data_IF_642653438652
#
_entry.id   IF_642653438652
#
_cell.length_a   1.000
_cell.length_b   1.000
_cell.length_c   1.000
_cell.angle_alpha   90.00
_cell.angle_beta   90.00
_cell.angle_gamma   90.00
#
_symmetry.space_group_name_H-M   'P 1'
#
loop_
_entity.id
_entity.type
_entity.pdbx_description
1 polymer ?
#
# COMPACT_ATOMS: atom_id res chain seq x y z
N UNK A 1 -4.27 13.82 0.88
CA UNK A 1 -3.66 13.86 -0.40
C UNK A 1 -2.32 13.32 -0.42
N UNK A 2 -2.59 11.77 -1.12
CA UNK A 2 -1.13 11.33 -0.88
C UNK A 2 -1.22 10.99 -2.32
N UNK A 3 0.18 10.91 -3.23
CA UNK A 3 0.18 11.07 -4.91
C UNK A 3 0.97 9.89 -4.52
N UNK A 4 0.66 8.81 -5.77
CA UNK A 4 1.46 7.49 -6.00
C UNK A 4 2.37 7.49 -6.99
N UNK A 5 3.37 7.25 -6.66
CA UNK A 5 4.71 7.75 -7.39
C UNK A 5 5.08 6.28 -8.38
N UNK A 6 5.04 5.35 -7.74
CA UNK A 6 4.89 3.96 -8.52
C UNK A 6 3.68 2.74 -8.32
N UNK A 7 3.58 1.64 -8.67
CA UNK A 7 2.60 0.31 -8.31
C UNK A 7 3.35 -0.69 -9.11
N UNK A 8 3.50 -1.30 -8.38
CA UNK A 8 4.16 -2.55 -8.85
C UNK A 8 3.42 -3.70 -7.89
N UNK A 9 2.39 -4.60 -9.43
CA UNK A 9 1.26 -6.18 -8.73
C UNK A 9 2.11 -6.93 -9.47
N UNK A 10 2.30 -8.20 -9.29
CA UNK A 10 3.20 -8.88 -9.62
C UNK A 10 1.70 -10.05 -10.49
N UNK A 11 2.22 -10.62 -11.27
CA UNK A 11 1.13 -11.40 -12.23
C UNK A 11 0.99 -12.54 -11.34
N UNK A 12 -0.68 -13.19 -10.78
CA UNK A 12 -0.95 -14.31 -10.54
C UNK A 12 -0.80 -15.04 -11.90
N UNK A 13 0.00 -16.29 -11.49
CA UNK A 13 -0.01 -17.40 -11.74
C UNK A 13 -1.28 -18.69 -11.32
N UNK A 14 -1.09 -18.69 -10.05
CA UNK A 14 -2.04 -19.67 -9.58
C UNK A 14 -2.52 -19.23 -8.30
N UNK A 15 -2.32 -17.88 -7.52
CA UNK A 15 -2.50 -17.36 -6.34
C UNK A 15 -3.71 -16.76 -6.03
N UNK A 16 -4.49 -17.13 -5.15
CA UNK A 16 -6.23 -16.28 -4.79
C UNK A 16 -5.66 -14.77 -3.82
N UNK A 17 -4.17 -14.34 -3.75
CA UNK A 17 -4.07 -13.40 -2.79
C UNK A 17 -2.88 -12.86 -4.62
N UNK A 18 -2.53 -11.95 -4.56
CA UNK A 18 -1.97 -10.39 -4.77
C UNK A 18 -1.22 -9.64 -4.10
N UNK A 19 0.18 -9.54 -4.28
CA UNK A 19 0.80 -8.66 -3.31
C UNK A 19 0.60 -7.22 -4.11
N UNK A 20 0.21 -6.42 -3.77
CA UNK A 20 0.45 -4.91 -4.62
C UNK A 20 1.57 -4.07 -3.42
N UNK A 21 2.98 -3.14 -4.29
CA UNK A 21 3.77 -2.66 -3.77
C UNK A 21 3.36 -1.37 -4.18
N UNK A 22 3.81 -0.22 -3.58
CA UNK A 22 3.29 1.07 -3.95
C UNK A 22 4.38 1.46 -3.59
N UNK A 23 4.73 2.51 -4.42
CA UNK A 23 5.73 3.76 -3.70
C UNK A 23 5.24 5.21 -3.59
N UNK A 24 5.33 5.91 -2.70
CA UNK A 24 4.20 7.04 -2.89
C UNK A 24 5.07 8.78 -2.89
N UNK A 25 4.45 9.60 -3.29
CA UNK A 25 5.78 10.88 -3.46
C UNK A 25 5.61 11.10 -1.87
N UNK A 26 6.37 11.70 -1.12
CA UNK A 26 6.52 12.66 0.33
C UNK A 26 4.59 13.28 0.57
N UNK A 27 4.61 12.37 2.20
CA UNK A 27 3.33 12.74 2.07
C UNK A 27 3.43 12.87 4.11
N UNK A 28 2.91 13.98 4.33
CA UNK A 28 2.31 13.81 6.05
C UNK A 28 2.53 12.13 6.05
N UNK A 29 3.23 11.80 7.37
CA UNK A 29 2.79 10.32 8.11
C UNK A 29 1.45 10.20 8.78
N UNK A 30 0.82 11.34 9.16
CA UNK A 30 -0.24 11.64 9.69
C UNK A 30 -1.57 11.02 8.53
N UNK A 31 -1.57 11.54 7.22
CA UNK A 31 -2.32 11.14 6.35
C UNK A 31 -2.28 9.57 5.79
N UNK A 32 -0.70 9.18 5.69
CA UNK A 32 -0.59 7.89 5.92
C UNK A 32 -0.93 6.96 6.27
N UNK A 33 -0.93 7.27 7.69
CA UNK A 33 -1.36 6.29 9.11
C UNK A 33 -3.21 6.27 8.44
N UNK A 34 -3.86 7.24 8.71
CA UNK A 34 -5.07 7.47 8.29
C UNK A 34 -5.45 6.46 7.12
N UNK A 35 -4.77 6.77 5.83
CA UNK A 35 -5.00 5.80 4.64
C UNK A 35 -4.94 4.26 4.95
N UNK A 36 -3.62 3.73 5.36
CA UNK A 36 -3.51 2.94 5.80
C UNK A 36 -4.32 2.03 6.70
N UNK A 37 -5.17 2.81 7.19
CA UNK A 37 -6.31 2.32 8.56
C UNK A 37 -7.61 1.86 7.63
N UNK A 38 -7.67 2.97 6.39
CA UNK A 38 -8.75 3.06 5.48
C UNK A 38 -8.66 1.28 4.53
N UNK A 39 -7.45 1.33 4.23
CA UNK A 39 -6.90 0.25 3.04
C UNK A 39 -7.28 -1.08 4.22
N UNK A 40 -6.55 -1.54 5.05
CA UNK A 40 -6.74 -2.44 5.81
C UNK A 40 -7.86 -3.00 6.28
N UNK A 41 -8.97 -2.16 6.01
CA UNK A 41 -10.22 -2.37 6.20
C UNK A 41 -11.26 -2.62 4.93
N UNK A 42 -10.63 -2.67 3.68
CA UNK A 42 -11.47 -3.46 2.64
C UNK A 42 -11.23 -4.92 2.25
N UNK A 43 -12.57 -5.23 2.56
CA UNK A 43 -12.74 -7.05 2.28
C UNK A 43 -11.53 -7.54 1.02
N UNK A 44 -11.09 -6.48 0.38
CA UNK A 44 -10.34 -7.02 -0.41
C UNK A 44 -8.56 -7.37 -0.25
N UNK A 45 -8.46 -6.75 1.27
CA UNK A 45 -7.20 -6.91 2.32
C UNK A 45 -7.54 -8.06 2.91
N UNK A 46 -6.42 -9.07 2.61
CA UNK A 46 -6.35 -10.24 3.16
C UNK A 46 -5.10 -10.23 4.32
N UNK A 47 -4.60 -9.24 4.59
CA UNK A 47 -3.21 -9.58 5.26
C UNK A 47 -2.86 -8.19 5.81
N UNK A 48 -2.48 -7.30 6.77
CA UNK A 48 -2.65 -6.12 7.20
C UNK A 48 -1.49 -5.71 6.03
N UNK A 49 -1.39 -4.49 5.87
CA UNK A 49 -0.40 -3.34 5.08
C UNK A 49 0.92 -3.43 5.83
N UNK A 50 1.73 -3.43 5.48
CA UNK A 50 3.13 -3.19 6.14
C UNK A 50 3.77 -1.98 5.21
N UNK A 51 4.48 -0.92 5.43
CA UNK A 51 4.80 0.35 5.27
C UNK A 51 6.22 0.75 6.06
N UNK A 52 6.97 1.31 4.95
CA UNK A 52 8.51 1.14 5.40
C UNK A 52 8.76 2.39 4.72
N UNK A 53 9.19 3.07 5.76
CA UNK A 53 9.49 4.79 5.40
C UNK A 53 10.82 4.42 4.60
N UNK A 54 10.88 5.50 3.51
CA UNK A 54 12.16 5.62 2.58
C UNK A 54 12.86 7.22 3.12
N UNK A 55 13.79 7.39 3.69
CA UNK A 55 14.56 8.54 3.73
C UNK A 55 15.44 8.83 2.79
N UNK A 56 15.87 10.19 2.42
CA UNK A 56 16.54 10.39 1.53
C UNK A 56 18.11 10.10 1.91
#
# INVERSE_FOLDING_TARGET
NISIASVVQKERSKAHIVPIIMLTHEAKELDMRAALSKINKLAAIKKRSIVIRMEK
#
